data_IF_197288114559
#
_entry.id   IF_197288114559
#
_cell.length_a   1.000
_cell.length_b   1.000
_cell.length_c   1.000
_cell.angle_alpha   90.00
_cell.angle_beta   90.00
_cell.angle_gamma   90.00
#
_symmetry.space_group_name_H-M   'P 1'
#
loop_
_entity.id
_entity.type
_entity.pdbx_description
1 polymer ?
#
# COMPACT_ATOMS: atom_id res chain seq x y z
N UNK A 1 15.29 2.38 -27.85
CA UNK A 1 14.77 3.43 -25.53
C UNK A 1 14.59 2.14 -25.16
N UNK A 2 14.91 2.19 -23.49
CA UNK A 2 14.17 1.44 -22.62
C UNK A 2 12.83 1.52 -22.68
N UNK A 3 11.90 1.07 -22.55
CA UNK A 3 10.38 2.13 -22.25
C UNK A 3 10.26 1.62 -20.57
N UNK A 4 9.95 2.90 -19.81
CA UNK A 4 10.08 2.59 -18.56
C UNK A 4 8.60 2.83 -18.23
N UNK A 5 7.91 1.49 -17.71
CA UNK A 5 6.60 1.36 -16.82
C UNK A 5 6.74 1.70 -15.93
N UNK A 6 5.74 3.02 -15.27
CA UNK A 6 5.29 3.20 -13.89
C UNK A 6 4.29 2.53 -13.38
N UNK A 7 3.78 1.63 -12.52
CA UNK A 7 2.67 1.50 -11.58
C UNK A 7 2.05 2.76 -10.86
N UNK A 8 1.32 2.54 -10.98
CA UNK A 8 0.49 4.09 -10.52
C UNK A 8 -0.77 3.97 -9.96
N UNK A 9 -1.13 4.11 -9.19
CA UNK A 9 -2.36 3.75 -8.26
C UNK A 9 -3.34 5.01 -8.38
N UNK A 10 -4.73 4.89 -8.90
CA UNK A 10 -5.85 5.86 -8.83
C UNK A 10 -6.41 5.86 -7.29
N UNK A 11 -6.00 7.12 -6.67
CA UNK A 11 -7.23 7.56 -5.81
C UNK A 11 -8.26 8.15 -6.32
N UNK A 12 -9.72 8.10 -5.79
CA UNK A 12 -10.72 9.12 -5.60
C UNK A 12 -10.43 10.30 -5.22
N UNK A 13 -11.45 11.26 -5.33
CA UNK A 13 -11.87 12.43 -5.00
C UNK A 13 -10.46 12.88 -3.08
N UNK A 14 -10.07 13.97 -3.43
CA UNK A 14 -8.79 14.57 -2.33
C UNK A 14 -9.09 14.80 -0.99
N UNK A 15 -10.81 14.97 -1.23
CA UNK A 15 -11.22 15.86 0.29
C UNK A 15 -10.88 15.54 1.35
N UNK A 16 -10.25 14.37 1.47
CA UNK A 16 -10.13 14.00 3.29
C UNK A 16 -8.80 12.87 3.21
N UNK A 17 -7.73 13.13 4.02
CA UNK A 17 -6.96 12.12 4.12
C UNK A 17 -5.97 12.17 3.72
N UNK A 18 -4.84 13.21 2.45
CA UNK A 18 -4.39 13.25 1.80
C UNK A 18 -2.68 12.20 2.42
N UNK A 19 -2.34 13.17 3.43
CA UNK A 19 -0.89 12.08 3.89
C UNK A 19 -1.10 10.68 4.32
N UNK A 20 -1.92 10.52 5.10
CA UNK A 20 -2.25 8.81 5.52
C UNK A 20 -2.66 8.10 4.33
N UNK A 21 -3.92 8.57 3.23
CA UNK A 21 -3.66 7.52 2.23
C UNK A 21 -2.33 7.48 1.34
N UNK A 22 -1.53 8.57 1.16
CA UNK A 22 -0.40 8.81 0.64
C UNK A 22 0.42 7.21 0.93
N UNK A 23 0.57 7.64 2.24
CA UNK A 23 1.52 6.00 2.77
C UNK A 23 0.88 4.75 2.41
N UNK A 24 -0.43 4.74 2.77
CA UNK A 24 -1.16 3.29 2.48
C UNK A 24 -1.10 2.60 0.82
N UNK A 25 -1.21 3.63 0.25
CA UNK A 25 -0.63 3.75 -1.07
C UNK A 25 0.62 3.35 -1.49
N UNK A 26 1.68 4.09 -1.13
CA UNK A 26 3.03 3.46 -0.55
C UNK A 26 3.36 1.92 -0.86
N UNK A 27 2.96 1.46 0.62
CA UNK A 27 2.79 0.31 0.62
C UNK A 27 2.26 -0.81 -0.15
N UNK A 28 0.83 -0.46 -0.58
CA UNK A 28 0.34 -1.08 -1.66
C UNK A 28 1.14 -1.11 -3.36
N UNK A 29 1.82 -0.23 -3.45
CA UNK A 29 2.59 -0.01 -4.93
C UNK A 29 4.09 -1.07 -4.25
N UNK A 30 4.88 -0.70 -3.17
CA UNK A 30 5.53 -1.43 -2.58
C UNK A 30 5.76 -3.28 -2.60
N UNK A 31 4.44 -3.68 -2.45
CA UNK A 31 4.40 -5.14 -2.97
C UNK A 31 3.85 -5.90 -3.82
N UNK A 32 3.58 -4.63 -4.92
CA UNK A 32 2.73 -5.14 -6.21
C UNK A 32 4.32 -5.42 -6.97
N UNK A 33 4.83 -5.11 -7.14
CA UNK A 33 6.09 -5.91 -7.66
C UNK A 33 6.46 -7.38 -7.56
N UNK A 34 6.11 -7.35 -5.85
CA UNK A 34 6.89 -8.96 -5.23
C UNK A 34 6.46 -10.12 -6.03
N UNK A 35 5.06 -9.56 -6.64
CA UNK A 35 3.82 -10.58 -7.01
C UNK A 35 4.98 -11.51 -8.18
N UNK A 36 5.55 -10.60 -8.85
CA UNK A 36 6.15 -11.27 -10.32
C UNK A 36 7.65 -11.44 -9.88
N UNK A 37 8.22 -11.19 -8.77
CA UNK A 37 9.50 -11.61 -8.26
C UNK A 37 9.27 -13.03 -7.60
N UNK A 38 10.19 -14.30 -7.98
CA UNK A 38 10.53 -15.25 -7.29
C UNK A 38 11.09 -15.29 -6.46
N UNK A 39 10.69 -16.31 -5.22
CA UNK A 39 11.14 -16.77 -4.14
C UNK A 39 11.22 -15.61 -2.87
N UNK A 40 10.62 -14.44 -2.70
CA UNK A 40 10.31 -13.57 -1.65
C UNK A 40 9.35 -14.25 -0.77
N UNK A 41 10.35 -14.29 0.69
CA UNK A 41 9.81 -14.99 2.03
C UNK A 41 9.47 -13.90 2.63
N UNK A 42 10.46 -13.05 2.91
CA UNK A 42 10.36 -11.56 3.85
C UNK A 42 10.58 -9.85 3.50
N UNK A 43 9.43 -9.43 3.56
CA UNK A 43 9.72 -7.94 2.83
C UNK A 43 9.71 -7.17 4.75
N UNK A 44 10.19 -6.14 4.27
CA UNK A 44 10.10 -5.00 5.41
C UNK A 44 9.95 -3.63 5.10
N UNK A 45 8.69 -2.97 5.75
CA UNK A 45 8.61 -1.31 4.89
C UNK A 45 8.42 -0.94 6.06
N UNK A 46 9.50 0.51 5.77
CA UNK A 46 9.23 1.83 7.14
C UNK A 46 8.41 2.34 6.38
N UNK A 47 7.49 2.83 7.77
CA UNK A 47 6.40 3.64 7.71
C UNK A 47 6.78 4.61 8.65
N UNK A 48 6.30 6.46 8.00
CA UNK A 48 7.01 7.02 8.69
C UNK A 48 5.57 7.53 9.74
N UNK A 49 4.77 7.19 9.98
CA UNK A 49 3.43 7.57 10.77
C UNK A 49 2.66 6.43 11.23
N UNK A 50 2.64 6.43 12.65
CA UNK A 50 2.38 5.44 14.00
C UNK A 50 0.85 4.75 13.43
N UNK A 51 0.11 5.94 13.21
CA UNK A 51 -1.38 5.74 12.36
C UNK A 51 -1.13 4.43 11.27
N UNK A 52 -0.35 4.23 10.06
CA UNK A 52 -0.42 3.56 9.41
C UNK A 52 0.57 2.21 9.60
N UNK A 53 1.46 2.48 10.67
CA UNK A 53 2.14 1.31 11.35
C UNK A 53 0.75 0.44 12.39
N UNK A 54 0.11 1.31 12.80
CA UNK A 54 -1.26 0.45 13.73
C UNK A 54 -2.22 -0.43 12.40
N UNK A 55 -2.65 0.36 11.47
CA UNK A 55 -3.29 -0.02 11.08
C UNK A 55 -2.97 -0.87 9.64
N UNK A 56 -1.57 -0.93 9.81
CA UNK A 56 -1.13 -2.74 8.99
C UNK A 56 -1.50 -3.70 9.67
N UNK A 57 -0.66 -3.48 11.30
CA UNK A 57 -1.13 -4.75 11.97
C UNK A 57 -2.77 -5.05 11.84
N UNK A 58 -3.55 -4.63 11.53
CA UNK A 58 -5.17 -4.69 11.71
C UNK A 58 -5.95 -5.10 11.01
N UNK A 59 -6.14 -6.49 10.54
CA UNK A 59 -7.04 -6.84 9.60
C UNK A 59 -8.45 -6.68 9.89
N UNK A 60 -8.86 -6.10 10.60
CA UNK A 60 -10.40 -5.85 10.68
C UNK A 60 -10.82 -4.44 9.80
N UNK A 61 -11.23 -5.06 8.64
CA UNK A 61 -12.10 -4.33 8.12
C UNK A 61 -12.93 -3.26 8.76
N UNK A 62 -12.39 -1.46 8.42
CA UNK A 62 -13.25 -0.76 9.00
C UNK A 62 -13.39 0.33 7.51
N UNK A 63 -14.73 1.17 7.76
CA UNK A 63 -15.05 2.02 6.95
C UNK A 63 -13.95 2.97 5.64
N UNK A 64 -13.06 3.23 6.86
CA UNK A 64 -11.62 4.45 6.72
C UNK A 64 -10.41 2.95 5.89
N UNK A 65 -10.51 2.08 5.97
CA UNK A 65 -9.74 0.59 5.84
C UNK A 65 -9.48 0.27 4.10
N UNK A 66 -10.35 0.41 3.22
CA UNK A 66 -10.30 0.47 1.98
C UNK A 66 -8.47 -0.25 1.63
N UNK A 67 -7.77 0.91 1.33
CA UNK A 67 -6.30 1.05 1.17
C UNK A 67 -5.94 -0.33 2.02
N UNK A 68 -6.36 -0.37 3.28
CA UNK A 68 -5.42 -1.66 3.77
C UNK A 68 -5.83 -3.27 3.55
N UNK A 69 -7.37 -2.87 3.33
CA UNK A 69 -7.98 -4.12 2.81
C UNK A 69 -7.60 -4.52 1.44
N UNK A 70 -6.98 -3.66 0.19
CA UNK A 70 -6.02 -3.88 -0.84
C UNK A 70 -4.84 -4.59 -0.80
N UNK A 71 -4.25 -3.75 0.50
CA UNK A 71 -2.54 -3.83 0.60
C UNK A 71 -2.58 -5.62 1.50
N UNK A 72 -3.54 -6.07 2.35
CA UNK A 72 -3.88 -7.50 2.55
C UNK A 72 -4.37 -8.23 1.79
N UNK A 73 -5.36 -7.94 0.71
CA UNK A 73 -5.54 -9.16 -0.31
C UNK A 73 -3.99 -9.29 -1.54
N UNK A 74 -2.78 -7.87 -1.81
CA UNK A 74 -1.79 -8.20 -2.14
C UNK A 74 -0.50 -8.88 -1.19
N UNK A 75 -0.75 -9.22 -0.04
CA UNK A 75 -0.21 -10.19 1.03
C UNK A 75 -0.19 -11.72 0.78
#
# INVERSE_FOLDING_TARGET
GHQVSSLRFKLASDKNHRVYKAEMVGMILAVEPLKSTRHVRKVSLALDRKAAILTSKSFLSKPAHYLMDIFHANL
#
